data_IF_142815391208
#
_entry.id   IF_142815391208
#
_cell.length_a   1.000
_cell.length_b   1.000
_cell.length_c   1.000
_cell.angle_alpha   90.00
_cell.angle_beta   90.00
_cell.angle_gamma   90.00
#
_symmetry.space_group_name_H-M   'P 1'
#
loop_
_entity.id
_entity.type
_entity.pdbx_description
1 polymer ?
#
# COMPACT_ATOMS: atom_id res chain seq x y z
N UNK A 1 14.99 -23.13 -40.88
CA UNK A 1 14.02 -21.67 -40.55
C UNK A 1 13.75 -21.72 -39.27
N UNK A 2 13.61 -20.76 -38.55
CA UNK A 2 12.66 -21.08 -37.35
C UNK A 2 11.24 -20.61 -37.71
N UNK A 3 9.94 -21.60 -37.40
CA UNK A 3 8.43 -21.10 -37.61
C UNK A 3 8.39 -20.53 -36.82
N UNK A 4 8.00 -19.47 -36.98
CA UNK A 4 7.07 -18.25 -36.34
C UNK A 4 5.79 -19.14 -35.59
N UNK A 5 5.73 -18.38 -34.50
CA UNK A 5 4.30 -19.17 -33.56
C UNK A 5 3.54 -18.89 -33.85
N UNK A 6 2.03 -19.50 -33.79
CA UNK A 6 0.87 -19.55 -34.52
C UNK A 6 0.26 -18.04 -33.63
N UNK A 7 -0.21 -17.12 -34.90
CA UNK A 7 -1.18 -15.74 -34.36
C UNK A 7 -1.69 -16.10 -32.98
N UNK A 8 -2.60 -17.12 -33.28
CA UNK A 8 -3.67 -17.64 -31.94
C UNK A 8 -3.31 -17.67 -30.83
N UNK A 9 -1.73 -18.28 -30.76
CA UNK A 9 -1.53 -18.33 -28.94
C UNK A 9 -0.95 -17.01 -29.08
N UNK A 10 0.04 -16.04 -29.81
CA UNK A 10 0.23 -14.59 -29.34
C UNK A 10 -1.18 -14.42 -28.91
N UNK A 11 -1.67 -14.00 -29.47
CA UNK A 11 -3.11 -13.09 -29.63
C UNK A 11 -3.84 -13.72 -27.98
N UNK A 12 -3.59 -15.13 -27.52
CA UNK A 12 -4.03 -15.75 -25.87
C UNK A 12 -3.09 -15.18 -24.86
N UNK A 13 -1.60 -15.02 -25.35
CA UNK A 13 -0.71 -14.86 -24.12
C UNK A 13 -1.04 -13.18 -24.06
N UNK A 14 -1.17 -12.28 -25.04
CA UNK A 14 -1.30 -11.22 -25.14
C UNK A 14 -2.54 -10.71 -24.11
N UNK A 15 -3.77 -10.97 -24.58
CA UNK A 15 -5.36 -11.24 -23.72
C UNK A 15 -4.87 -11.30 -21.99
N UNK A 16 -3.90 -13.02 -21.80
CA UNK A 16 -3.95 -12.96 -20.57
C UNK A 16 -3.14 -12.29 -19.56
N UNK A 17 -2.04 -11.49 -20.41
CA UNK A 17 -1.11 -10.72 -19.53
C UNK A 17 -2.25 -9.55 -19.42
N UNK A 18 -2.90 -8.66 -20.10
CA UNK A 18 -3.52 -7.68 -19.88
C UNK A 18 -4.48 -7.90 -18.51
N UNK A 19 -5.27 -9.06 -18.75
CA UNK A 19 -6.17 -9.28 -17.37
C UNK A 19 -5.46 -9.62 -16.36
N UNK A 20 -4.18 -10.01 -16.05
CA UNK A 20 -3.00 -10.09 -14.94
C UNK A 20 -2.39 -8.29 -14.62
N UNK A 21 -2.20 -7.47 -15.60
CA UNK A 21 -1.80 -6.08 -15.35
C UNK A 21 -3.34 -5.45 -14.80
N UNK A 22 -4.99 -5.76 -15.46
CA UNK A 22 -5.64 -4.69 -14.62
C UNK A 22 -6.33 -5.61 -13.22
N UNK A 23 -6.03 -6.56 -13.07
CA UNK A 23 -6.30 -7.27 -11.55
C UNK A 23 -5.14 -6.58 -10.81
N UNK A 24 -3.82 -6.34 -10.70
CA UNK A 24 -2.51 -6.36 -10.45
C UNK A 24 -2.88 -4.61 -10.05
N UNK A 25 -3.77 -3.75 -10.90
CA UNK A 25 -3.59 -2.62 -10.93
C UNK A 25 -5.18 -2.26 -9.74
N UNK A 26 -5.80 -3.09 -10.27
CA UNK A 26 -7.50 -2.85 -9.39
C UNK A 26 -7.30 -3.65 -7.79
N UNK A 27 -6.31 -4.46 -7.39
CA UNK A 27 -5.88 -4.63 -5.99
C UNK A 27 -4.76 -3.49 -5.79
N UNK A 28 -3.69 -2.87 -6.10
CA UNK A 28 -3.24 -1.70 -6.23
C UNK A 28 -3.99 -0.37 -5.74
N UNK A 29 -4.98 -0.06 -6.21
CA UNK A 29 -5.90 0.96 -6.23
C UNK A 29 -6.61 0.72 -4.72
N UNK A 30 -7.54 -0.54 -4.53
CA UNK A 30 -7.78 -1.07 -3.41
C UNK A 30 -7.09 -0.84 -1.90
N UNK A 31 -6.07 -1.19 -1.99
CA UNK A 31 -4.83 -1.17 -0.90
C UNK A 31 -4.94 0.39 -0.77
N UNK A 32 -4.28 1.25 -1.47
CA UNK A 32 -3.93 2.61 -1.73
C UNK A 32 -5.84 3.33 -1.11
N UNK A 33 -6.42 3.05 -1.52
CA UNK A 33 -7.74 3.64 -0.71
C UNK A 33 -7.72 3.28 0.70
N UNK A 34 -7.73 2.02 1.09
CA UNK A 34 -7.64 1.30 2.47
C UNK A 34 -6.78 2.11 3.49
N UNK A 35 -5.45 2.21 2.95
CA UNK A 35 -4.24 2.87 3.76
C UNK A 35 -4.51 4.14 3.98
N UNK A 36 -5.03 5.11 2.57
CA UNK A 36 -5.79 6.27 2.95
C UNK A 36 -6.79 6.48 3.90
N UNK A 37 -7.94 5.54 3.81
CA UNK A 37 -8.57 5.48 4.89
C UNK A 37 -8.37 5.36 6.33
N UNK A 38 -7.02 4.79 6.73
CA UNK A 38 -6.52 4.22 8.10
C UNK A 38 -6.03 5.28 8.54
N UNK A 39 -5.09 6.31 7.47
CA UNK A 39 -4.19 7.70 7.76
C UNK A 39 -5.35 8.36 7.96
N UNK A 40 -6.55 9.04 7.46
CA UNK A 40 -7.58 9.83 7.26
C UNK A 40 -8.37 9.41 8.78
N UNK A 41 -8.62 8.20 9.28
CA UNK A 41 -8.88 7.93 10.76
C UNK A 41 -8.06 7.90 11.93
N UNK A 42 -6.66 7.96 11.63
CA UNK A 42 -5.65 8.42 12.51
C UNK A 42 -5.09 9.53 13.00
N UNK A 43 -5.67 10.48 11.81
CA UNK A 43 -5.48 11.78 12.10
C UNK A 43 -6.95 12.34 12.81
N UNK A 44 -7.93 12.37 12.05
CA UNK A 44 -9.13 12.88 12.73
C UNK A 44 -9.31 12.44 14.42
N UNK A 45 -9.27 11.18 14.57
CA UNK A 45 -9.07 10.89 15.94
C UNK A 45 -8.16 10.71 16.78
N UNK A 46 -6.77 10.94 16.13
CA UNK A 46 -5.78 11.52 17.03
C UNK A 46 -5.38 9.50 17.23
N UNK A 47 -5.41 8.55 16.69
CA UNK A 47 -5.32 7.16 17.04
C UNK A 47 -4.25 6.77 16.28
N UNK A 48 -2.85 6.05 17.19
CA UNK A 48 -2.60 4.95 16.32
C UNK A 48 -2.71 4.19 15.47
N UNK A 49 -2.78 4.01 14.55
CA UNK A 49 -3.69 2.97 13.37
C UNK A 49 -2.64 1.98 12.39
N UNK A 50 -2.75 0.90 12.28
CA UNK A 50 -1.88 -0.04 11.38
C UNK A 50 -2.45 -1.11 10.79
N UNK A 51 -2.17 -0.93 9.39
CA UNK A 51 -3.27 -1.61 8.23
C UNK A 51 -2.37 -2.91 7.72
N UNK A 52 -2.05 -4.02 7.94
CA UNK A 52 -0.99 -5.63 7.34
C UNK A 52 -2.28 -5.83 6.59
N UNK A 53 -1.76 -5.99 5.07
CA UNK A 53 -2.50 -6.57 3.60
C UNK A 53 -1.93 -7.52 3.13
N UNK A 54 -2.26 -8.67 3.40
CA UNK A 54 -0.61 -9.87 2.68
C UNK A 54 -1.79 -10.31 1.20
N UNK A 55 -0.97 -10.12 0.31
CA UNK A 55 -1.18 -10.96 -1.35
C UNK A 55 -1.34 -12.10 -1.05
N UNK A 56 -2.42 -12.99 -0.43
CA UNK A 56 -2.17 -14.65 -0.66
C UNK A 56 -1.78 -15.31 -2.01
N UNK A 57 -1.72 -14.80 -3.55
CA UNK A 57 -0.93 -14.94 -4.62
C UNK A 57 0.45 -15.34 -4.59
N UNK A 58 0.79 -13.65 -3.83
CA UNK A 58 2.73 -13.61 -4.00
C UNK A 58 2.88 -13.23 -2.27
N UNK A 59 2.81 -13.72 -2.05
CA UNK A 59 3.22 -13.74 -0.28
C UNK A 59 3.14 -12.22 0.16
N UNK A 60 3.74 -11.83 -0.64
CA UNK A 60 3.79 -10.65 -0.16
C UNK A 60 3.21 -9.03 0.49
N UNK A 61 3.71 -9.23 1.71
CA UNK A 61 2.95 -7.93 3.08
C UNK A 61 3.11 -6.29 2.78
N UNK A 62 2.08 -6.14 2.82
CA UNK A 62 2.03 -4.45 3.00
C UNK A 62 1.43 -3.82 4.08
N UNK A 63 2.12 -3.25 4.55
CA UNK A 63 1.62 -2.22 5.93
C UNK A 63 1.76 -1.26 6.24
N UNK A 64 0.74 -0.29 6.28
CA UNK A 64 0.62 1.11 6.78
C UNK A 64 1.04 1.40 8.23
N UNK A 65 1.53 2.29 8.65
CA UNK A 65 1.68 2.96 10.51
C UNK A 65 1.37 4.07 10.18
N UNK A 66 0.74 4.56 11.07
CA UNK A 66 0.77 5.98 11.10
C UNK A 66 1.68 6.47 12.02
N UNK A 67 1.84 5.28 13.07
CA UNK A 67 2.88 6.16 14.18
C UNK A 67 4.04 5.70 13.60
N UNK A 68 5.80 6.62 13.90
CA UNK A 68 6.83 6.22 13.73
C UNK A 68 7.16 5.43 15.24
N UNK A 69 6.32 5.56 16.11
CA UNK A 69 6.41 4.31 17.40
C UNK A 69 6.33 3.03 17.17
N UNK A 70 7.08 1.77 16.89
CA UNK A 70 6.71 0.98 17.18
C UNK A 70 6.07 0.51 17.75
N UNK A 71 4.83 0.48 18.04
CA UNK A 71 3.75 0.24 19.22
C UNK A 71 3.26 -1.10 19.23
N UNK A 72 3.29 -1.67 18.25
CA UNK A 72 2.70 -2.76 18.27
C UNK A 72 4.19 -4.29 18.40
N UNK A 73 3.63 -5.10 19.23
CA UNK A 73 5.01 -6.14 19.66
C UNK A 73 5.31 -7.16 18.45
N UNK A 74 4.01 -7.24 17.63
CA UNK A 74 4.33 -8.71 16.63
C UNK A 74 5.29 -7.74 15.40
N UNK A 75 5.77 -6.61 15.40
CA UNK A 75 6.68 -6.03 14.86
C UNK A 75 8.07 -6.70 14.71
N UNK A 76 8.65 -6.97 15.41
CA UNK A 76 10.04 -6.80 15.91
C UNK A 76 11.16 -7.76 14.96
N UNK A 77 10.13 -8.91 14.06
CA UNK A 77 10.97 -10.00 13.69
C UNK A 77 10.54 -9.58 12.27
N UNK A 78 10.66 -8.16 11.49
CA UNK A 78 10.71 -8.07 10.33
C UNK A 78 11.57 -9.50 9.27
N UNK A 79 12.43 -9.72 9.67
CA UNK A 79 13.58 -11.09 9.45
C UNK A 79 13.16 -12.04 8.93
N UNK A 80 11.42 -12.71 9.10
CA UNK A 80 10.85 -14.15 9.03
C UNK A 80 10.04 -13.88 8.12
N UNK A 81 9.74 -12.53 6.96
CA UNK A 81 8.77 -12.49 6.13
C UNK A 81 9.44 -12.89 4.64
N UNK A 82 9.46 -13.48 3.85
CA UNK A 82 9.59 -13.52 2.77
C UNK A 82 8.30 -13.70 1.42
N UNK A 83 8.46 -12.92 0.69
CA UNK A 83 9.58 -11.31 0.40
C UNK A 83 9.34 -10.51 1.27
N UNK A 84 10.37 -9.74 1.44
CA UNK A 84 10.12 -8.41 2.07
C UNK A 84 8.83 -7.59 2.63
N UNK A 85 8.73 -7.01 3.52
CA UNK A 85 7.20 -6.24 3.66
C UNK A 85 7.47 -4.69 3.15
N UNK A 86 6.45 -4.32 2.56
CA UNK A 86 6.33 -3.18 2.24
C UNK A 86 6.03 -1.88 3.18
N UNK A 87 6.56 -1.50 3.19
CA UNK A 87 5.80 -0.31 4.83
C UNK A 87 5.80 0.75 4.01
N UNK A 88 4.57 1.64 4.24
CA UNK A 88 4.07 2.80 4.10
C UNK A 88 3.43 3.78 4.92
N UNK A 89 3.98 4.85 5.25
CA UNK A 89 4.13 5.95 6.22
C UNK A 89 2.81 6.54 5.79
N UNK A 90 2.57 7.37 7.06
CA UNK A 90 1.58 8.83 6.56
C UNK A 90 2.49 9.48 5.30
N UNK A 91 3.40 10.04 5.74
CA UNK A 91 4.14 10.83 4.31
C UNK A 91 3.35 10.61 3.06
N UNK A 92 3.85 8.88 3.12
CA UNK A 92 3.79 8.45 1.90
C UNK A 92 2.09 8.25 0.96
N UNK A 93 1.04 8.25 1.74
CA UNK A 93 -0.31 8.27 1.88
C UNK A 93 -0.76 9.53 1.51
N UNK A 94 -0.49 10.42 2.30
CA UNK A 94 -0.58 12.20 2.12
C UNK A 94 0.20 13.14 1.79
N UNK A 95 0.77 13.14 1.48
CA UNK A 95 1.66 13.89 1.11
C UNK A 95 1.38 15.80 1.65
N UNK A 96 2.25 15.76 2.54
CA UNK A 96 2.22 17.35 2.97
C UNK A 96 1.36 17.49 4.40
N UNK A 97 0.59 16.59 4.81
CA UNK A 97 0.20 16.32 6.30
C UNK A 97 0.74 17.09 7.05
N UNK A 98 2.03 16.84 7.45
CA UNK A 98 2.70 17.86 8.29
C UNK A 98 2.36 19.44 8.72
N UNK A 99 2.03 20.02 7.29
CA UNK A 99 2.02 21.76 7.14
C UNK A 99 0.75 21.87 7.83
N UNK A 100 -0.27 21.18 7.60
CA UNK A 100 -1.56 21.69 8.37
C UNK A 100 -1.54 21.40 9.40
N UNK A 101 -0.60 20.58 10.24
CA UNK A 101 -0.68 21.08 12.04
C UNK A 101 -0.24 22.30 12.07
N UNK A 102 0.83 22.86 12.16
CA UNK A 102 1.31 24.09 11.82
C UNK A 102 0.62 24.90 11.78
N UNK A 103 -0.55 25.11 10.46
CA UNK A 103 -1.43 25.63 9.97
C UNK A 103 -2.86 26.42 11.24
N UNK A 104 -3.28 24.84 11.61
CA UNK A 104 -4.20 24.91 12.45
C UNK A 104 -3.77 25.44 13.74
N UNK A 105 -2.86 25.03 14.23
CA UNK A 105 -2.27 25.90 15.82
C UNK A 105 -2.29 27.25 16.03
N UNK A 106 -2.06 27.46 14.39
CA UNK A 106 -1.64 29.42 14.05
C UNK A 106 -3.02 29.86 13.98
N UNK A 107 -4.18 29.46 14.25
CA UNK A 107 -4.86 29.69 13.84
C UNK A 107 -6.02 29.96 15.28
N UNK A 108 -5.49 28.81 15.82
CA UNK A 108 -5.60 28.80 17.51
C UNK A 108 -5.54 29.67 18.67
N UNK A 109 -4.42 30.77 18.12
CA UNK A 109 -3.58 31.42 18.69
C UNK A 109 -4.22 32.73 18.33
N UNK A 110 -5.19 32.88 17.74
CA UNK A 110 -5.64 34.31 17.20
C UNK A 110 -7.05 34.96 17.82
#
# INVERSE_FOLDING_TARGET
MPMAPSSELISKITAKHENLRARAQKLRRRRKGLFKKAAEYSIYCESDVVVAVRNRQSGQLYIFESSKKKWLPAEKDEHHYYPRPIRETLEDIIPGWERVEEEELRADVK
#
